data_IF_228339293799
#
_entry.id   IF_228339293799
#
_cell.length_a   1.000
_cell.length_b   1.000
_cell.length_c   1.000
_cell.angle_alpha   90.00
_cell.angle_beta   90.00
_cell.angle_gamma   90.00
#
_symmetry.space_group_name_H-M   'P 1'
#
loop_
_entity.id
_entity.type
_entity.pdbx_description
1 polymer ?
#
# COMPACT_ATOMS: atom_id res chain seq x y z
N UNK A 1 -24.57 5.00 20.38
CA UNK A 1 -23.70 6.10 20.19
C UNK A 1 -22.76 5.98 20.76
N UNK A 2 -20.75 5.47 20.88
CA UNK A 2 -19.91 6.04 21.12
C UNK A 2 -19.10 5.01 19.90
N UNK A 3 -18.24 6.31 19.51
CA UNK A 3 -17.72 5.81 18.11
C UNK A 3 -16.19 5.07 18.72
N UNK A 4 -16.05 4.44 19.18
CA UNK A 4 -14.70 3.92 19.42
C UNK A 4 -13.11 4.06 18.48
N UNK A 5 -12.85 5.33 18.37
CA UNK A 5 -11.56 6.21 17.61
C UNK A 5 -10.91 4.61 17.61
N UNK A 6 -10.68 3.96 16.90
CA UNK A 6 -9.30 2.67 16.75
C UNK A 6 -7.97 3.76 16.71
N UNK A 7 -7.50 3.82 17.83
CA UNK A 7 -6.68 4.73 18.13
C UNK A 7 -5.29 3.82 17.85
N UNK A 8 -4.89 3.69 16.32
CA UNK A 8 -3.73 2.63 16.25
C UNK A 8 -2.63 3.41 16.74
N UNK A 9 -2.09 2.55 17.88
CA UNK A 9 -0.55 3.23 17.85
C UNK A 9 0.42 2.53 17.22
N UNK A 10 1.40 3.79 16.69
CA UNK A 10 2.32 3.07 15.83
C UNK A 10 3.29 2.05 16.73
N UNK A 11 3.23 1.15 15.70
CA UNK A 11 4.13 -0.42 16.48
C UNK A 11 5.84 0.21 16.11
N UNK A 12 6.78 -0.31 16.89
CA UNK A 12 8.57 0.31 17.07
C UNK A 12 8.78 -0.03 16.16
N UNK A 13 8.04 -0.92 15.35
CA UNK A 13 8.60 -1.27 13.42
C UNK A 13 8.74 0.12 12.81
N UNK A 14 7.08 0.48 13.14
CA UNK A 14 6.68 1.83 12.07
C UNK A 14 7.56 3.15 12.69
N UNK A 15 7.53 3.10 13.83
CA UNK A 15 8.37 4.11 14.66
C UNK A 15 9.90 4.21 13.68
N UNK A 16 10.55 2.88 13.48
CA UNK A 16 11.88 2.56 13.08
C UNK A 16 12.20 2.96 11.73
N UNK A 17 10.65 2.81 10.90
CA UNK A 17 10.74 3.06 9.94
C UNK A 17 10.27 4.40 9.19
N UNK A 18 9.80 5.06 9.89
CA UNK A 18 9.69 6.61 10.01
C UNK A 18 10.98 7.27 10.36
N UNK A 19 11.54 7.21 11.01
CA UNK A 19 13.26 7.50 11.65
C UNK A 19 14.02 7.58 10.83
N UNK A 20 13.94 5.82 10.00
CA UNK A 20 15.13 5.58 8.83
C UNK A 20 14.42 6.62 7.55
N UNK A 21 13.53 6.88 7.10
CA UNK A 21 12.71 7.58 5.85
C UNK A 21 13.67 9.49 6.54
N UNK A 22 12.93 9.62 7.66
CA UNK A 22 13.81 11.03 8.28
C UNK A 22 15.24 11.21 7.95
N UNK A 23 16.15 10.15 7.68
CA UNK A 23 17.28 10.55 7.56
C UNK A 23 17.54 10.57 6.07
N UNK A 24 16.66 10.34 5.33
CA UNK A 24 17.16 10.50 3.69
C UNK A 24 16.91 11.77 3.28
N UNK A 25 17.55 12.82 2.82
CA UNK A 25 16.81 13.89 1.76
C UNK A 25 15.30 13.94 1.37
N UNK A 26 15.12 15.08 1.25
CA UNK A 26 13.43 14.99 0.79
C UNK A 26 12.97 14.86 -0.45
N UNK A 27 13.84 14.84 -1.41
CA UNK A 27 13.98 14.27 -2.84
C UNK A 27 13.94 12.55 -2.47
N UNK A 28 14.98 11.95 -1.93
CA UNK A 28 15.02 10.42 -1.53
C UNK A 28 13.76 10.25 -0.99
N UNK A 29 13.22 10.46 0.01
CA UNK A 29 12.26 10.24 1.09
C UNK A 29 11.24 10.15 0.27
N UNK A 30 10.72 11.14 -0.83
CA UNK A 30 10.01 10.54 -1.90
C UNK A 30 9.78 9.49 -2.81
N UNK A 31 11.16 9.20 -3.03
CA UNK A 31 11.68 8.32 -3.99
C UNK A 31 11.28 7.01 -3.35
N UNK A 32 11.21 6.70 -2.22
CA UNK A 32 11.57 5.43 -1.00
C UNK A 32 9.82 5.23 -1.53
N UNK A 33 9.30 6.06 -1.20
CA UNK A 33 7.43 6.00 -0.83
C UNK A 33 7.22 5.77 -2.15
N UNK A 34 7.61 5.94 -3.19
CA UNK A 34 6.92 5.52 -4.51
C UNK A 34 7.40 4.31 -4.75
N UNK A 35 9.15 3.95 -4.59
CA UNK A 35 9.25 2.83 -4.45
C UNK A 35 8.66 1.31 -4.07
N UNK A 36 8.11 1.84 -2.48
CA UNK A 36 7.47 1.06 -1.98
C UNK A 36 5.87 0.60 -2.37
N UNK A 37 5.49 1.68 -2.70
CA UNK A 37 4.09 1.86 -3.32
C UNK A 37 3.83 0.80 -4.55
N UNK A 38 5.27 0.58 -5.12
CA UNK A 38 5.43 -0.25 -6.30
C UNK A 38 5.19 -1.47 -5.95
N UNK A 39 6.50 -1.37 -5.45
CA UNK A 39 6.22 -3.03 -4.62
C UNK A 39 4.92 -3.58 -3.88
N UNK A 40 4.19 -2.90 -3.24
CA UNK A 40 2.98 -3.16 -2.52
C UNK A 40 2.01 -3.29 -3.35
N UNK A 41 2.29 -2.53 -4.56
CA UNK A 41 0.71 -2.69 -5.71
C UNK A 41 1.63 -3.62 -6.84
N UNK A 42 2.47 -4.41 -6.85
CA UNK A 42 3.20 -5.38 -7.63
C UNK A 42 2.62 -6.94 -6.69
N UNK A 43 2.70 -6.75 -5.43
CA UNK A 43 2.33 -8.16 -4.79
C UNK A 43 0.98 -7.85 -4.98
N UNK A 44 0.39 -6.99 -4.90
CA UNK A 44 -1.31 -6.93 -4.72
C UNK A 44 -1.70 -7.34 -6.44
N UNK A 45 -0.87 -7.38 -7.50
CA UNK A 45 -1.33 -7.89 -8.82
C UNK A 45 -1.36 -8.62 -9.00
N UNK A 46 0.01 -9.49 -8.53
CA UNK A 46 0.39 -10.54 -8.75
C UNK A 46 -0.31 -12.26 -7.73
N UNK A 47 -1.33 -11.25 -6.86
CA UNK A 47 -2.39 -12.08 -5.86
C UNK A 47 -3.66 -12.21 -6.58
N UNK A 48 -3.59 -10.62 -7.23
CA UNK A 48 -5.34 -10.40 -8.10
C UNK A 48 -4.99 -12.05 -9.37
N UNK A 49 -3.59 -11.77 -9.75
CA UNK A 49 -3.53 -12.62 -10.77
C UNK A 49 -3.57 -14.12 -11.16
N UNK A 50 -3.11 -14.73 -9.96
CA UNK A 50 -3.20 -15.67 -9.50
C UNK A 50 -5.00 -16.16 -9.28
N UNK A 51 -5.70 -14.88 -8.41
CA UNK A 51 -7.27 -15.54 -8.64
C UNK A 51 -7.65 -15.29 -9.96
N UNK A 52 -7.32 -15.19 -10.65
CA UNK A 52 -8.55 -14.33 -11.97
C UNK A 52 -7.12 -14.19 -13.06
N UNK A 53 -6.73 -15.15 -13.72
CA UNK A 53 -5.40 -15.42 -14.75
C UNK A 53 -6.11 -15.29 -16.06
N UNK A 54 -7.43 -15.46 -16.52
CA UNK A 54 -7.88 -14.97 -17.50
C UNK A 54 -8.27 -13.34 -17.74
N UNK A 55 -7.95 -12.52 -16.59
CA UNK A 55 -8.09 -11.12 -16.52
C UNK A 55 -6.79 -10.58 -17.17
N UNK A 56 -6.76 -9.53 -18.13
CA UNK A 56 -5.39 -8.86 -18.53
C UNK A 56 -5.69 -8.15 -17.41
N UNK A 57 -3.65 -7.17 -17.19
CA UNK A 57 -3.49 -6.30 -16.31
C UNK A 57 -4.61 -5.05 -16.34
N UNK A 58 -5.05 -4.47 -17.48
CA UNK A 58 -5.90 -3.44 -17.18
C UNK A 58 -7.74 -4.26 -16.54
N UNK A 59 -8.19 -5.27 -16.75
CA UNK A 59 -8.61 -5.48 -16.23
C UNK A 59 -8.33 -5.57 -14.44
N UNK A 60 -7.48 -6.49 -14.18
CA UNK A 60 -7.26 -6.56 -12.83
C UNK A 60 -6.94 -5.44 -11.92
N UNK A 61 -6.56 -4.22 -13.00
CA UNK A 61 -6.19 -2.75 -12.03
C UNK A 61 -7.40 -2.53 -11.85
N UNK A 62 -8.51 -2.59 -12.55
CA UNK A 62 -9.99 -1.74 -12.38
C UNK A 62 -10.77 -2.84 -11.41
N UNK A 63 -10.79 -3.87 -11.39
CA UNK A 63 -11.20 -4.54 -10.58
C UNK A 63 -10.76 -4.17 -8.89
N UNK A 64 -9.27 -3.85 -8.89
CA UNK A 64 -8.69 -3.34 -7.52
C UNK A 64 -8.62 -2.23 -7.39
N UNK A 65 -9.48 -0.94 -8.16
CA UNK A 65 -9.74 -0.34 -7.54
C UNK A 65 -11.53 0.13 -7.78
N UNK A 66 -11.73 -0.59 -7.87
CA UNK A 66 -13.63 -1.03 -7.95
C UNK A 66 -13.73 -1.71 -6.29
N UNK A 67 -12.66 -2.92 -6.27
CA UNK A 67 -12.82 -3.01 -4.81
C UNK A 67 -12.84 -2.04 -3.24
N UNK A 68 -11.58 -1.24 -4.00
CA UNK A 68 -11.17 -0.03 -2.77
C UNK A 68 -12.45 1.09 -2.95
N UNK A 69 -13.57 1.00 -3.56
CA UNK A 69 -14.36 2.01 -3.65
C UNK A 69 -15.70 1.39 -3.30
N UNK A 70 -15.78 0.46 -2.78
CA UNK A 70 -16.72 -0.42 -2.16
C UNK A 70 -16.35 -1.22 -1.26
N UNK A 71 -15.20 -1.03 -0.17
CA UNK A 71 -14.88 -1.61 0.85
C UNK A 71 -14.50 -0.94 2.10
#
# INVERSE_FOLDING_TARGET
>A
MASEGTGRHLEPADEQQIRLLMRLSPGRRIQALLEMQILWLDNVRARLHRLYPQLSDYELTLLMFERLQHG
#
